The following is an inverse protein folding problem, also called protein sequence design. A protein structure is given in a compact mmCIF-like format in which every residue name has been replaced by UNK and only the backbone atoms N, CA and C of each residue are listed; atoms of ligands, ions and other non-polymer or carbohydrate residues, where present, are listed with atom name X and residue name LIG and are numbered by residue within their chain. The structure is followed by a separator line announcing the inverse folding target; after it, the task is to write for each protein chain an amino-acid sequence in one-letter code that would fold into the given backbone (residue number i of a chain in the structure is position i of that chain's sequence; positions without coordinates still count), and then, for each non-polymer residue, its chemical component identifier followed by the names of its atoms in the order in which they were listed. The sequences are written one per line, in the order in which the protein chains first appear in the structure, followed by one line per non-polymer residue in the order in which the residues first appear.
data_IF_232961156422
#
_entry.id   IF_232961156422
#
_cell.length_a   1.000
_cell.length_b   1.000
_cell.length_c   1.000
_cell.angle_alpha   90.00
_cell.angle_beta   90.00
_cell.angle_gamma   90.00
#
_symmetry.space_group_name_H-M   'P 1'
#
loop_
_entity.id
_entity.type
_entity.pdbx_description
1 polymer ?
#
# COMPACT_ATOMS: atom_id res chain seq x y z
N UNK A 1 -5.95 13.50 13.55
CA UNK A 1 -5.90 12.21 13.51
C UNK A 1 -4.82 12.67 12.75
N UNK A 2 -3.07 12.16 12.76
CA UNK A 2 -2.17 12.34 11.99
C UNK A 2 -1.79 11.39 10.82
N UNK A 3 -0.84 11.78 9.54
CA UNK A 3 -0.39 10.29 8.66
C UNK A 3 0.15 9.62 9.29
N UNK A 4 1.21 9.73 10.31
CA UNK A 4 1.92 8.85 11.32
C UNK A 4 0.54 7.70 12.11
N UNK A 5 -0.04 8.29 12.21
CA UNK A 5 -1.38 7.26 12.60
C UNK A 5 -1.83 6.46 11.89
N UNK A 6 -2.07 6.71 10.70
CA UNK A 6 -2.26 5.63 9.26
C UNK A 6 -1.12 5.63 8.70
N UNK A 7 -0.09 5.53 8.75
CA UNK A 7 1.12 4.14 8.67
C UNK A 7 1.16 3.68 9.77
N UNK A 8 1.19 3.84 10.78
CA UNK A 8 1.20 3.03 11.92
C UNK A 8 0.16 1.73 11.76
N UNK A 9 -0.94 1.87 11.72
CA UNK A 9 -1.89 1.02 11.28
C UNK A 9 -1.96 0.25 10.01
N UNK A 10 -1.36 0.86 8.62
CA UNK A 10 -0.90 0.14 7.35
C UNK A 10 0.07 -0.89 8.19
N UNK A 11 1.15 -0.23 8.76
CA UNK A 11 2.33 -1.09 9.03
C UNK A 11 1.99 -2.49 9.71
N UNK A 12 1.35 -2.16 10.58
CA UNK A 12 0.72 -2.82 11.87
C UNK A 12 -0.04 -4.04 10.75
N UNK A 13 -0.81 -3.85 10.30
CA UNK A 13 -1.52 -4.42 9.07
C UNK A 13 -0.75 -5.76 8.14
N UNK A 14 0.46 -4.95 8.14
CA UNK A 14 1.16 -5.56 7.04
C UNK A 14 2.32 -6.61 7.57
N UNK A 15 2.30 -6.31 9.14
CA UNK A 15 3.30 -7.16 9.90
C UNK A 15 2.28 -8.30 10.31
N UNK A 16 1.18 -8.38 10.33
CA UNK A 16 0.13 -9.57 10.59
C UNK A 16 -0.28 -10.20 9.52
N UNK A 17 -0.77 -9.54 8.19
CA UNK A 17 -1.47 -10.31 7.33
C UNK A 17 -0.57 -11.31 6.45
N UNK A 18 -0.43 -11.96 6.68
CA UNK A 18 0.36 -13.28 5.95
C UNK A 18 0.46 -13.37 4.58
N UNK A 19 -0.78 -12.59 3.92
CA UNK A 19 -0.61 -12.34 2.12
C UNK A 19 0.41 -11.22 1.83
N UNK A 20 0.73 -10.41 2.70
CA UNK A 20 1.95 -9.17 2.69
C UNK A 20 3.33 -10.04 3.14
N UNK A 21 3.89 -9.71 2.24
CA UNK A 21 5.44 -10.43 2.53
C UNK A 21 6.07 -9.14 2.77
N UNK A 22 5.97 -7.68 1.91
CA UNK A 22 7.11 -7.15 2.02
C UNK A 22 6.25 -5.25 2.39
N UNK A 23 6.63 -4.62 2.70
CA UNK A 23 5.53 -3.07 2.77
C UNK A 23 7.15 -2.21 2.37
N UNK A 24 7.12 -1.51 1.29
CA UNK A 24 7.70 -0.43 0.84
C UNK A 24 7.20 1.17 0.97
N UNK A 25 8.02 1.99 1.11
CA UNK A 25 7.23 3.30 1.01
C UNK A 25 8.26 4.16 -0.08
N UNK A 26 7.38 5.12 -0.86
CA UNK A 26 8.36 6.02 -2.01
C UNK A 26 8.10 7.69 -0.94
N UNK A 27 9.02 7.84 -0.99
CA UNK A 27 9.74 9.33 -0.70
C UNK A 27 8.66 10.54 -1.82
N UNK A 28 7.70 10.37 -1.87
CA UNK A 28 7.63 11.86 -2.62
C UNK A 28 7.05 12.52 -1.95
N UNK A 29 7.08 13.90 -3.05
CA UNK A 29 6.41 15.22 -2.25
C UNK A 29 4.79 15.79 -2.74
N UNK A 30 4.12 14.55 -4.25
CA UNK A 30 3.24 14.05 -4.61
C UNK A 30 2.22 14.15 -3.73
N UNK A 31 2.19 13.05 -2.54
CA UNK A 31 1.03 12.47 -1.70
C UNK A 31 1.51 12.90 -0.14
N UNK A 32 1.03 13.11 0.60
CA UNK A 32 1.12 12.66 2.33
C UNK A 32 2.13 11.44 2.97
N UNK A 33 1.30 10.31 1.95
CA UNK A 33 2.21 9.27 2.13
C UNK A 33 2.19 8.14 0.64
N UNK A 34 2.77 7.77 0.08
CA UNK A 34 3.09 6.87 -0.85
C UNK A 34 3.71 5.42 -0.31
N UNK A 35 2.77 3.79 -0.41
CA UNK A 35 3.05 2.81 -0.16
C UNK A 35 2.88 1.27 -1.18
N UNK A 36 3.83 0.65 -1.26
CA UNK A 36 3.71 -0.40 -1.98
C UNK A 36 3.74 -1.86 -0.88
N UNK A 37 2.41 -2.64 -1.41
CA UNK A 37 2.20 -3.86 -0.13
C UNK A 37 2.56 -4.95 -1.26
N UNK A 38 4.03 -5.57 -0.90
CA UNK A 38 4.19 -6.43 -2.13
C UNK A 38 3.82 -7.94 -1.64
N UNK A 39 2.88 -8.78 -2.32
CA UNK A 39 1.66 -9.64 -1.88
C UNK A 39 2.38 -11.15 -3.00
N UNK A 40 1.78 -12.15 -2.37
CA UNK A 40 2.01 -13.44 -3.07
C UNK A 40 1.24 -14.01 -4.35
N UNK A 41 0.05 -13.12 -3.75
CA UNK A 41 -1.37 -13.10 -4.77
C UNK A 41 -2.35 -11.58 -4.93
N UNK A 42 -2.26 -11.64 -6.03
CA UNK A 42 -3.06 -9.91 -6.14
C UNK A 42 -4.11 -10.39 -6.24
N UNK A 43 -4.91 -11.37 -6.62
CA UNK A 43 -6.06 -12.00 -6.52
C UNK A 43 -6.93 -11.95 -5.32
N UNK A 44 -6.20 -12.00 -4.38
CA UNK A 44 -6.78 -11.42 -2.24
C UNK A 44 -6.83 -9.98 -2.38
N UNK A 45 -6.50 -9.10 -3.29
CA UNK A 45 -6.81 -7.68 -3.03
C UNK A 45 -7.34 -7.06 -3.84
N UNK A 46 -8.32 -8.11 -4.68
CA UNK A 46 -8.98 -7.30 -5.61
C UNK A 46 -10.78 -6.63 -5.52
N UNK A 47 -10.65 -6.43 -4.49
CA UNK A 47 -11.29 -5.30 -3.67
C UNK A 47 -11.26 -4.49 -2.13
N UNK A 48 -11.72 -3.63 -1.64
CA UNK A 48 -11.15 -2.71 -0.68
C UNK A 48 -11.01 -2.86 0.59
N UNK A 49 -12.09 -4.32 0.69
CA UNK A 49 -12.49 -4.45 2.03
C UNK A 49 -11.59 -5.15 3.04
N UNK A 50 -10.12 -5.22 2.55
CA UNK A 50 -9.44 -5.23 3.77
C UNK A 50 -9.00 -3.90 4.39
N UNK A 51 -9.37 -2.73 3.79
CA UNK A 51 -8.92 -1.52 4.12
C UNK A 51 -10.03 -1.23 5.53
N UNK A 52 -10.96 -1.88 6.05
CA UNK A 52 -11.68 -2.09 6.81
C UNK A 52 -11.03 -1.54 8.59
N UNK A 53 -9.97 -1.74 8.64
CA UNK A 53 -9.09 -1.35 9.75
C UNK A 53 -8.72 0.18 9.61
N UNK A 54 -8.96 0.52 8.53
CA UNK A 54 -8.63 2.34 8.57
C UNK A 54 -9.97 3.42 8.67
N UNK A 55 -9.32 4.36 9.53
CA UNK A 55 -10.43 4.98 9.62
C UNK A 55 -11.39 5.71 8.30
N UNK A 56 -12.24 6.63 8.80
CA UNK A 56 -13.24 6.58 7.40
C UNK A 56 -12.48 7.05 6.66
N UNK A 57 -12.49 6.82 5.31
CA UNK A 57 -11.62 7.71 4.01
C UNK A 57 -13.11 7.92 2.66
N UNK A 58 -12.52 8.32 2.09
CA UNK A 58 -12.68 8.80 0.43
C UNK A 58 -11.91 7.86 -0.30
N UNK A 59 -12.65 7.22 -1.43
CA UNK A 59 -11.74 6.87 -2.43
C UNK A 59 -11.54 7.58 -3.63
N UNK A 60 -10.82 8.28 -3.81
CA UNK A 60 -10.11 9.10 -4.90
C UNK A 60 -9.91 8.41 -6.10
N UNK A 61 -9.78 7.13 -6.05
CA UNK A 61 -9.18 6.61 -7.65
C UNK A 61 -8.93 5.11 -6.92
N UNK A 62 -8.84 4.08 -7.62
CA UNK A 62 -9.40 2.60 -7.95
C UNK A 62 -8.61 2.09 -8.99
N UNK A 63 -7.78 1.15 -9.63
CA UNK A 63 -7.48 0.38 -10.57
C UNK A 63 -7.33 -0.85 -10.25
N UNK A 64 -8.44 -1.28 -9.56
CA UNK A 64 -8.25 -2.93 -8.95
C UNK A 64 -8.38 -3.98 -10.38
N UNK A 65 -7.68 -5.03 -10.32
CA UNK A 65 -7.34 -5.66 -11.16
C UNK A 65 -6.97 -7.35 -10.76
N UNK A 66 -7.85 -8.02 -11.62
CA UNK A 66 -7.70 -9.73 -11.53
C UNK A 66 -6.44 -10.23 -11.95
N UNK A 67 -5.63 -9.40 -12.90
CA UNK A 67 -4.23 -9.51 -13.72
C UNK A 67 -3.68 -10.10 -12.47
N UNK A 68 -2.75 -11.08 -12.30
CA UNK A 68 -1.69 -11.20 -10.94
C UNK A 68 0.08 -10.72 -11.82
N UNK A 69 0.15 -10.08 -12.32
CA UNK A 69 1.07 -9.14 -12.92
C UNK A 69 0.80 -7.83 -13.04
N UNK A 70 0.03 -6.98 -13.02
CA UNK A 70 -0.23 -5.74 -12.34
C UNK A 70 -1.21 -5.23 -11.54
N UNK A 71 0.05 -4.58 -11.15
CA UNK A 71 -0.47 -3.98 -9.92
C UNK A 71 -1.51 -3.00 -9.92
N UNK A 72 -2.30 -2.97 -8.48
CA UNK A 72 -3.48 -2.38 -8.11
C UNK A 72 -3.16 -0.93 -7.33
N UNK A 73 -3.71 0.60 -7.95
CA UNK A 73 -3.36 1.64 -7.43
C UNK A 73 -4.68 1.90 -6.40
N UNK A 74 -4.38 2.67 -5.63
CA UNK A 74 -5.90 2.84 -4.65
C UNK A 74 -5.46 3.72 -3.75
N UNK A 75 -5.87 5.17 -4.46
CA UNK A 75 -5.60 6.47 -3.66
C UNK A 75 -6.79 6.67 -2.65
N UNK A 76 -6.51 7.04 -1.84
CA UNK A 76 -7.21 7.15 -0.50
C UNK A 76 -7.29 9.02 -0.10
N UNK A 77 -8.68 9.66 0.39
CA UNK A 77 -8.25 10.78 1.72
C UNK A 77 -9.45 10.57 2.51
N UNK A 78 -8.11 11.17 3.58
CA UNK A 78 -8.81 11.19 4.63
C UNK A 78 -9.48 12.27 4.97
N UNK A 79 -10.67 12.55 6.48
CA UNK A 79 -11.61 13.98 7.10
C UNK A 79 -10.26 15.10 7.17
N UNK A 80 -9.37 14.72 7.35
CA UNK A 80 -8.26 15.64 7.57
C UNK A 80 -7.23 16.06 6.45
N UNK A 81 -8.15 15.70 4.97
CA UNK A 81 -7.03 16.23 4.13
C UNK A 81 -5.55 15.47 3.67
N UNK A 82 -5.95 14.35 4.57
CA UNK A 82 -4.57 13.63 3.96
C UNK A 82 -4.83 12.78 2.70
N UNK A 83 -4.01 12.66 2.36
CA UNK A 83 -3.81 11.68 0.82
C UNK A 83 -3.19 10.75 0.89
N UNK A 84 -3.81 9.45 0.89
CA UNK A 84 -2.28 8.20 0.50
C UNK A 84 -2.45 7.23 -0.62
N UNK A 85 -1.45 6.87 -1.11
CA UNK A 85 -1.58 6.45 -2.37
C UNK A 85 -1.15 4.91 -1.93
N UNK A 86 -1.94 3.82 -1.96
CA UNK A 86 -1.39 2.58 -1.88
C UNK A 86 -1.75 2.07 -3.58
N UNK A 87 -0.11 1.04 -3.57
CA UNK A 87 0.10 0.23 -4.95
C UNK A 87 0.00 -1.14 -3.83
N UNK A 88 -0.75 -2.19 -4.49
CA UNK A 88 -0.58 -3.69 -4.28
C UNK A 88 0.09 -4.49 -5.33
N UNK A 89 1.10 -4.69 -5.59
CA UNK A 89 2.38 -5.43 -6.06
C UNK A 89 2.82 -6.34 -5.99
N UNK A 90 2.88 -7.56 -7.36
CA UNK A 90 3.40 -8.43 -7.13
C UNK A 90 4.80 -8.88 -6.15
N UNK A 91 5.18 -9.98 -5.36
CA UNK A 91 6.63 -9.99 -4.78
C UNK A 91 7.58 -10.06 -5.59
N UNK A 92 7.39 -10.13 -6.68
CA UNK A 92 8.30 -10.66 -7.78
C UNK A 92 9.20 -9.12 -8.41
N UNK A 93 8.15 -8.17 -8.01
CA UNK A 93 8.33 -6.91 -8.65
C UNK A 93 9.28 -5.90 -7.28
N UNK A 94 9.35 -6.52 -6.42
CA UNK A 94 10.38 -6.06 -4.99
C UNK A 94 12.08 -5.79 -5.42
N UNK A 95 12.40 -6.27 -6.33
CA UNK A 95 13.33 -6.30 -7.27
C UNK A 95 13.70 -4.82 -7.80
N UNK A 96 12.47 -4.66 -8.45
CA UNK A 96 12.64 -4.02 -10.02
C UNK A 96 11.89 -2.36 -8.74
N UNK A 97 11.69 -2.36 -8.04
CA UNK A 97 10.85 -1.53 -6.88
C UNK A 97 12.44 -0.59 -6.07
N UNK A 98 13.58 -1.92 -5.73
CA UNK A 98 14.18 -1.27 -4.99
C UNK A 98 15.63 -0.50 -6.08
N UNK A 99 15.51 -0.29 -6.82
CA UNK A 99 16.29 0.30 -8.32
C UNK A 99 16.43 1.98 -8.02
N UNK A 100 14.97 1.96 -7.69
CA UNK A 100 14.72 3.70 -7.41
C UNK A 100 15.69 4.21 -5.71
N UNK A 101 15.80 5.31 -5.85
CA UNK A 101 16.62 5.78 -4.74
C UNK A 101 15.62 6.24 -3.97
N UNK A 102 14.40 6.50 -3.91
CA UNK A 102 13.30 7.32 -2.97
C UNK A 102 12.59 6.31 -2.60
N UNK A 103 13.16 5.11 -2.88
CA UNK A 103 12.39 3.90 -2.51
C UNK A 103 12.72 3.12 -1.14
N UNK A 104 12.33 2.58 -0.37
CA UNK A 104 12.54 1.94 1.11
C UNK A 104 11.88 0.77 1.73
N UNK A 105 12.14 0.12 2.08
CA UNK A 105 11.41 -0.85 2.62
C UNK A 105 11.37 -0.53 4.05
N UNK A 106 10.30 -0.75 4.85
CA UNK A 106 9.78 -0.68 6.02
C UNK A 106 9.32 -1.83 6.67
N UNK A 107 8.89 -2.90 5.96
CA UNK A 107 8.82 -3.91 6.51
C UNK A 107 9.05 -5.13 5.74
N UNK A 108 9.83 -6.33 5.97
CA UNK A 108 10.42 -7.49 4.73
C UNK A 108 9.75 -8.66 6.23
N UNK A 109 9.23 -9.91 5.76
CA UNK A 109 8.95 -10.59 6.19
C UNK A 109 9.67 -12.49 5.11
N UNK A 110 10.29 -12.00 3.96
CA UNK A 110 11.55 -13.02 3.32
C UNK A 110 12.71 -12.69 3.30
#
# INVERSE_FOLDING_TARGET
MSKETIFSAIQDFCNRDSRVRTLGQTDTNEFDLSLTLFVTQLSLFNNTTWLEFLPPYELVETSLTNDATTPTLIRLKFVNNIEITLVVAPVFMKASFLLNSDNKIIVDKD
#
